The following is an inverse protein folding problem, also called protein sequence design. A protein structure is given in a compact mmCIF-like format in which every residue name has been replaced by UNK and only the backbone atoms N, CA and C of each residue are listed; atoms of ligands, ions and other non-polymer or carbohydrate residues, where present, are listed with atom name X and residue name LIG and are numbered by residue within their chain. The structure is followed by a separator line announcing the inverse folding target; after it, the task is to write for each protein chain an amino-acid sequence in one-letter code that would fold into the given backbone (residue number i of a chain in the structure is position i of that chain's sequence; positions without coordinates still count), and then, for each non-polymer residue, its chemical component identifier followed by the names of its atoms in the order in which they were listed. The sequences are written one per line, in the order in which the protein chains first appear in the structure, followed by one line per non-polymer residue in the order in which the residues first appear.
data_IF_482153377086
#
_entry.id   IF_482153377086
#
_cell.length_a   1.000
_cell.length_b   1.000
_cell.length_c   1.000
_cell.angle_alpha   90.00
_cell.angle_beta   90.00
_cell.angle_gamma   90.00
#
_symmetry.space_group_name_H-M   'P 1'
#
loop_
_entity.id
_entity.type
_entity.pdbx_description
1 polymer ?
#
# COMPACT_ATOMS: atom_id res chain seq x y z
N UNK A 1 -7.18 33.31 -30.31
CA UNK A 1 -7.27 33.45 -29.41
C UNK A 1 -6.37 33.28 -28.00
N UNK A 2 -5.88 34.48 -27.40
CA UNK A 2 -4.69 34.84 -26.56
C UNK A 2 -4.99 34.86 -24.91
N UNK A 3 -5.39 34.22 -24.45
CA UNK A 3 -5.03 34.49 -23.05
C UNK A 3 -4.72 33.47 -22.19
N UNK A 4 -3.53 34.04 -20.80
CA UNK A 4 -3.45 34.24 -19.71
C UNK A 4 -1.80 34.68 -19.71
N UNK A 5 -2.61 36.00 -18.88
CA UNK A 5 -1.34 37.08 -18.39
C UNK A 5 -1.13 36.77 -17.07
N UNK A 6 0.17 37.43 -16.47
CA UNK A 6 0.94 37.71 -15.31
C UNK A 6 1.10 37.32 -14.48
N UNK A 7 2.85 36.78 -14.52
CA UNK A 7 3.74 36.82 -13.58
C UNK A 7 3.52 38.04 -12.76
N UNK A 8 3.25 37.77 -11.20
CA UNK A 8 4.01 38.67 -10.30
C UNK A 8 4.88 38.21 -9.30
N UNK A 9 5.73 39.01 -9.45
CA UNK A 9 6.89 38.48 -8.50
C UNK A 9 7.14 39.59 -7.41
N UNK A 10 7.04 38.83 -6.49
CA UNK A 10 7.25 39.30 -5.34
C UNK A 10 8.68 38.75 -4.07
N UNK A 11 9.71 39.57 -4.02
CA UNK A 11 11.07 39.68 -3.61
C UNK A 11 10.55 39.83 -2.11
N UNK A 12 10.94 39.54 -0.82
CA UNK A 12 11.61 39.79 0.48
C UNK A 12 11.58 38.58 1.28
N UNK A 13 12.75 38.49 1.86
CA UNK A 13 13.93 39.07 2.37
C UNK A 13 14.15 38.06 3.64
N UNK A 14 15.66 38.29 3.76
CA UNK A 14 16.51 37.19 4.60
C UNK A 14 16.02 36.54 6.09
N UNK A 15 16.27 35.50 6.51
CA UNK A 15 16.23 35.20 7.66
C UNK A 15 17.76 34.41 7.48
N UNK A 16 18.60 34.46 7.72
CA UNK A 16 20.04 33.88 7.83
C UNK A 16 19.91 33.35 9.29
N UNK A 17 19.83 32.31 9.67
CA UNK A 17 19.87 30.96 10.59
C UNK A 17 21.15 30.62 10.52
N UNK A 18 22.69 30.92 10.66
CA UNK A 18 23.58 29.40 10.63
C UNK A 18 23.41 28.88 11.67
N UNK A 19 23.34 27.34 11.11
CA UNK A 19 22.94 26.54 11.98
C UNK A 19 24.52 25.91 12.05
N UNK A 20 25.98 25.85 12.65
CA UNK A 20 26.70 25.08 12.65
C UNK A 20 26.78 23.56 12.45
N UNK A 21 26.84 22.95 11.78
CA UNK A 21 27.59 21.21 11.71
C UNK A 21 26.59 20.42 12.77
N UNK A 22 26.07 19.65 12.23
CA UNK A 22 26.31 18.05 12.37
C UNK A 22 25.98 17.52 11.04
N UNK A 23 27.51 17.19 10.23
CA UNK A 23 26.93 16.63 9.30
C UNK A 23 26.86 14.94 9.49
N UNK A 24 25.97 14.34 9.62
CA UNK A 24 25.73 13.42 9.48
C UNK A 24 25.42 12.85 8.62
N UNK A 25 26.00 12.06 7.59
CA UNK A 25 26.07 11.85 6.01
C UNK A 25 24.42 11.68 5.50
N UNK A 26 23.56 12.44 5.32
CA UNK A 26 22.71 12.12 4.05
C UNK A 26 23.65 10.87 3.06
N UNK A 27 23.61 9.50 3.56
CA UNK A 27 23.87 8.76 2.41
C UNK A 27 22.80 8.91 1.41
N UNK A 28 22.74 9.28 -0.11
CA UNK A 28 22.01 9.31 -0.91
C UNK A 28 22.69 7.68 -0.73
N UNK A 29 21.23 6.67 -0.65
CA UNK A 29 20.56 5.14 -1.32
C UNK A 29 20.73 5.72 -2.78
N UNK A 30 21.64 5.39 -3.43
CA UNK A 30 21.97 5.45 -4.77
C UNK A 30 21.47 4.01 -5.23
N UNK A 31 20.39 3.31 -4.69
CA UNK A 31 19.65 2.77 -5.46
C UNK A 31 19.51 2.80 -6.07
N UNK A 32 20.37 1.92 -7.06
CA UNK A 32 20.25 1.84 -8.51
C UNK A 32 18.74 1.98 -9.31
N UNK A 33 19.06 3.03 -10.73
CA UNK A 33 17.98 3.13 -11.17
C UNK A 33 18.06 1.63 -12.15
N UNK A 34 17.42 0.96 -11.95
CA UNK A 34 16.78 -0.69 -12.78
C UNK A 34 16.35 0.23 -14.13
N UNK A 35 16.78 -0.36 -14.92
CA UNK A 35 16.71 -0.13 -16.39
C UNK A 35 14.86 0.19 -16.53
N UNK A 36 14.41 1.29 -16.85
CA UNK A 36 13.14 1.49 -16.50
C UNK A 36 11.84 0.71 -17.65
N UNK A 37 13.21 0.05 -19.03
CA UNK A 37 12.38 -0.61 -19.35
C UNK A 37 12.67 -2.42 -19.41
N UNK A 38 12.69 -2.97 -17.98
CA UNK A 38 12.73 -4.30 -17.76
C UNK A 38 11.79 -3.68 -16.52
N UNK A 39 10.72 -3.22 -16.69
CA UNK A 39 9.65 -3.47 -15.62
C UNK A 39 8.72 -4.19 -16.32
N UNK A 40 8.02 -5.38 -15.94
CA UNK A 40 6.99 -6.34 -16.41
C UNK A 40 5.64 -5.35 -16.25
N UNK A 41 4.47 -5.46 -16.51
CA UNK A 41 3.21 -4.72 -16.84
C UNK A 41 2.67 -5.78 -15.26
N UNK A 42 1.49 -4.89 -14.66
CA UNK A 42 1.22 -4.77 -13.41
C UNK A 42 -0.16 -6.50 -13.94
N UNK A 43 -0.46 -6.05 -14.88
CA UNK A 43 -1.63 -7.42 -15.56
C UNK A 43 -0.06 -8.92 -15.45
N UNK A 44 0.64 -9.06 -15.67
CA UNK A 44 1.95 -9.83 -15.65
C UNK A 44 1.70 -10.64 -14.76
N UNK A 45 1.81 -10.14 -12.75
CA UNK A 45 1.55 -10.66 -11.93
C UNK A 45 0.94 -11.74 -11.97
N UNK A 46 1.38 -12.87 -11.29
CA UNK A 46 0.47 -14.22 -11.52
C UNK A 46 -0.28 -14.01 -10.48
N UNK A 47 -1.32 -14.84 -10.92
CA UNK A 47 -2.56 -14.92 -9.79
C UNK A 47 -3.40 -15.70 -10.55
N UNK A 48 -4.60 -15.76 -9.70
CA UNK A 48 -5.80 -17.03 -9.44
C UNK A 48 -6.71 -15.92 -10.98
N UNK A 49 -7.25 -16.90 -11.97
CA UNK A 49 -7.79 -16.20 -13.26
C UNK A 49 -9.15 -15.73 -12.51
N UNK A 50 -8.93 -14.02 -12.98
CA UNK A 50 -10.12 -13.40 -12.48
C UNK A 50 -11.50 -12.89 -13.77
N UNK A 51 -12.26 -13.64 -13.12
CA UNK A 51 -13.74 -13.37 -14.01
C UNK A 51 -13.70 -11.85 -14.18
N UNK A 52 -14.03 -11.32 -15.13
CA UNK A 52 -14.29 -10.19 -15.36
C UNK A 52 -15.06 -9.53 -14.57
N UNK A 53 -16.38 -9.75 -14.03
CA UNK A 53 -17.08 -8.91 -13.48
C UNK A 53 -16.87 -9.41 -12.19
N UNK A 54 -17.00 -10.55 -11.36
CA UNK A 54 -16.78 -10.66 -10.08
C UNK A 54 -15.40 -10.82 -9.51
N UNK A 55 -14.20 -10.98 -10.70
CA UNK A 55 -12.79 -11.36 -10.22
C UNK A 55 -12.31 -12.73 -9.71
N UNK A 56 -12.31 -12.42 -8.09
CA UNK A 56 -11.73 -14.05 -7.26
C UNK A 56 -12.56 -14.10 -6.44
N UNK A 57 -13.99 -13.41 -6.86
CA UNK A 57 -14.49 -13.62 -5.36
C UNK A 57 -15.85 -14.99 -5.73
N UNK A 58 -15.92 -14.98 -6.91
CA UNK A 58 -16.29 -16.17 -7.49
C UNK A 58 -15.82 -17.66 -6.67
N UNK A 59 -14.62 -18.00 -6.31
CA UNK A 59 -13.83 -18.95 -5.50
C UNK A 59 -13.96 -18.63 -4.26
N UNK A 60 -14.74 -17.60 -3.29
CA UNK A 60 -14.66 -17.27 -2.46
C UNK A 60 -16.37 -17.87 -2.42
N UNK A 61 -17.07 -17.26 -2.67
CA UNK A 61 -18.82 -17.92 -2.86
C UNK A 61 -19.09 -19.40 -3.29
N UNK A 62 -17.81 -19.92 -4.12
CA UNK A 62 -18.16 -21.52 -4.64
C UNK A 62 -17.49 -22.38 -3.38
N UNK A 63 -17.38 -21.89 -2.09
CA UNK A 63 -16.51 -22.68 -1.29
C UNK A 63 -15.10 -23.15 -1.19
N UNK A 64 -14.54 -22.68 -2.71
CA UNK A 64 -12.80 -23.06 -2.87
C UNK A 64 -11.97 -23.15 -1.83
N UNK A 65 -12.31 -21.34 -1.53
CA UNK A 65 -11.73 -20.45 -0.24
C UNK A 65 -12.56 -20.33 0.90
N UNK A 66 -12.27 -20.75 1.47
CA UNK A 66 -12.52 -20.94 2.84
C UNK A 66 -12.30 -19.23 3.30
N UNK A 67 -13.29 -18.04 3.99
CA UNK A 67 -12.80 -17.06 4.57
C UNK A 67 -12.69 -17.24 5.75
N UNK A 68 -13.12 -18.02 6.83
CA UNK A 68 -12.40 -18.18 8.18
C UNK A 68 -10.91 -18.93 8.25
N UNK A 69 -10.47 -19.18 7.16
CA UNK A 69 -9.39 -20.36 6.99
C UNK A 69 -8.60 -19.33 5.87
N UNK A 70 -8.78 -18.06 6.29
CA UNK A 70 -7.91 -17.03 5.05
C UNK A 70 -6.18 -17.39 5.01
N UNK A 71 -5.85 -17.86 5.89
CA UNK A 71 -4.19 -17.80 6.55
C UNK A 71 -4.04 -19.38 5.36
N UNK A 72 -4.97 -20.29 5.69
CA UNK A 72 -4.39 -21.35 4.35
C UNK A 72 -4.90 -20.97 3.29
N UNK A 73 -5.90 -20.17 2.98
CA UNK A 73 -5.73 -19.83 1.10
C UNK A 73 -4.12 -18.74 1.09
N UNK A 74 -4.11 -18.23 2.09
CA UNK A 74 -2.95 -17.40 1.53
C UNK A 74 -1.68 -18.22 1.29
N UNK A 75 -1.87 -19.18 1.97
CA UNK A 75 -0.46 -20.26 1.90
C UNK A 75 -0.35 -21.04 0.94
N UNK A 76 -1.81 -21.47 0.37
CA UNK A 76 -2.13 -22.45 -1.16
C UNK A 76 -1.82 -21.25 -2.14
N UNK A 77 -2.04 -19.92 -2.11
CA UNK A 77 -1.56 -18.78 -2.89
C UNK A 77 -0.32 -18.80 -3.41
N UNK A 78 0.33 -18.75 -2.19
CA UNK A 78 1.85 -18.62 -1.93
C UNK A 78 2.50 -20.14 -2.77
N UNK A 79 1.87 -21.16 -2.52
CA UNK A 79 1.99 -22.29 -3.07
C UNK A 79 2.06 -22.73 -4.59
N UNK A 80 1.23 -22.04 -5.33
CA UNK A 80 0.69 -22.22 -5.95
C UNK A 80 1.35 -21.05 -7.40
N UNK A 81 1.49 -19.63 -6.83
CA UNK A 81 1.96 -18.76 -7.60
C UNK A 81 3.12 -17.95 -7.34
N UNK A 82 3.73 -17.96 -5.94
CA UNK A 82 4.67 -18.03 -5.87
C UNK A 82 4.98 -16.83 -4.55
N UNK A 83 6.17 -15.61 -4.67
CA UNK A 83 6.18 -14.86 -3.55
C UNK A 83 5.59 -13.71 -4.02
N UNK A 84 4.51 -13.84 -5.31
CA UNK A 84 3.32 -12.47 -5.52
C UNK A 84 2.60 -13.02 -5.92
N UNK A 85 1.12 -12.48 -5.80
CA UNK A 85 0.05 -13.00 -6.30
C UNK A 85 -0.86 -11.71 -6.53
N UNK A 86 -1.57 -11.48 -7.39
CA UNK A 86 -2.74 -10.58 -8.26
C UNK A 86 -4.11 -11.28 -7.78
N UNK A 87 -4.97 -10.72 -6.64
CA UNK A 87 -6.14 -11.08 -6.50
C UNK A 87 -7.46 -9.73 -6.91
N UNK A 88 -7.84 -10.13 -7.47
CA UNK A 88 -8.70 -8.70 -8.08
C UNK A 88 -10.68 -8.89 -6.85
N UNK A 89 -10.73 -8.22 -6.67
CA UNK A 89 -12.20 -8.47 -5.45
C UNK A 89 -12.98 -7.14 -6.29
N UNK A 90 -14.01 -7.52 -6.91
CA UNK A 90 -14.82 -6.78 -7.81
C UNK A 90 -14.06 -5.56 -8.63
N UNK A 91 -14.13 -4.21 -8.03
CA UNK A 91 -13.46 -2.97 -8.34
C UNK A 91 -12.03 -2.55 -7.52
N UNK A 92 -11.43 -3.61 -6.77
CA UNK A 92 -10.33 -3.59 -6.10
C UNK A 92 -9.20 -4.53 -6.22
N UNK A 93 -8.12 -4.41 -6.73
CA UNK A 93 -6.71 -5.50 -6.56
C UNK A 93 -6.46 -5.35 -5.50
N UNK A 94 -6.01 -6.28 -4.86
CA UNK A 94 -5.22 -7.14 -4.11
C UNK A 94 -3.64 -7.68 -4.54
N UNK A 95 -2.87 -7.28 -3.91
CA UNK A 95 -1.32 -7.85 -4.15
C UNK A 95 -1.16 -8.47 -3.15
N UNK A 96 -1.07 -9.70 -2.92
CA UNK A 96 -0.24 -10.65 -1.81
C UNK A 96 1.29 -10.48 -1.93
N UNK A 97 2.00 -9.73 -1.35
CA UNK A 97 3.85 -9.47 -1.23
C UNK A 97 3.53 -10.92 0.21
N UNK A 98 4.77 -11.38 -0.05
CA UNK A 98 5.05 -13.18 0.87
C UNK A 98 6.46 -12.50 1.11
N UNK A 99 7.07 -11.87 0.39
CA UNK A 99 8.81 -12.45 0.35
C UNK A 99 8.96 -10.92 1.26
N UNK A 100 9.59 -11.12 2.44
CA UNK A 100 10.01 -10.06 3.81
C UNK A 100 11.01 -8.92 2.77
N UNK A 101 11.97 -8.84 1.85
CA UNK A 101 12.67 -7.75 1.11
C UNK A 101 11.84 -7.33 0.54
N UNK A 102 10.70 -7.39 0.18
CA UNK A 102 9.71 -6.92 -1.27
C UNK A 102 9.10 -5.86 0.00
N UNK A 103 8.33 -6.84 0.85
CA UNK A 103 7.14 -6.26 1.75
C UNK A 103 8.22 -4.47 2.68
N UNK A 104 9.12 -5.28 2.55
CA UNK A 104 10.11 -3.67 3.25
C UNK A 104 10.26 -2.48 2.46
N UNK A 105 10.78 -2.94 0.84
CA UNK A 105 10.65 -2.05 -0.50
C UNK A 105 9.45 -1.47 -0.29
N UNK A 106 8.17 -1.97 -0.48
CA UNK A 106 6.38 -1.80 -0.13
C UNK A 106 6.64 -0.48 0.64
N UNK A 107 6.63 -0.87 2.07
CA UNK A 107 6.83 -0.28 3.31
C UNK A 107 7.38 1.07 3.24
N UNK A 108 8.68 0.96 2.68
CA UNK A 108 9.50 2.18 2.43
C UNK A 108 8.81 3.23 1.44
N UNK A 109 8.18 2.80 0.38
CA UNK A 109 7.76 3.50 -0.44
C UNK A 109 6.31 4.07 0.10
N UNK A 110 6.12 4.03 1.05
CA UNK A 110 4.60 4.17 1.61
C UNK A 110 5.16 5.81 2.56
N UNK A 111 4.39 6.58 2.41
CA UNK A 111 4.47 8.12 2.64
C UNK A 111 5.14 7.65 3.97
N UNK A 112 5.87 9.30 4.92
CA UNK A 112 5.99 9.19 5.90
C UNK A 112 5.00 8.85 7.27
N UNK A 113 4.19 8.49 6.87
CA UNK A 113 2.43 8.46 7.82
C UNK A 113 2.05 7.47 7.44
N UNK A 114 1.89 6.25 7.88
CA UNK A 114 0.96 5.59 7.52
C UNK A 114 -0.23 5.36 7.95
N UNK A 115 -0.98 4.80 6.91
CA UNK A 115 -2.13 4.75 6.96
C UNK A 115 -3.18 3.37 7.72
N UNK A 116 -3.26 4.15 8.45
CA UNK A 116 -4.21 3.20 9.41
C UNK A 116 -5.91 3.10 9.19
N UNK A 117 -5.80 1.74 8.77
CA UNK A 117 -7.64 1.61 8.74
C UNK A 117 -8.03 1.64 10.02
N UNK A 118 -9.53 2.21 10.04
CA UNK A 118 -10.21 2.17 11.41
C UNK A 118 -10.71 1.25 12.22
N UNK A 119 -10.62 0.88 13.19
CA UNK A 119 -10.90 0.14 13.56
C UNK A 119 -12.44 -0.80 13.14
N UNK A 120 -12.22 -2.42 12.86
CA UNK A 120 -13.35 -3.14 12.44
C UNK A 120 -14.73 -3.20 13.74
N UNK A 121 -15.71 -2.91 12.61
CA UNK A 121 -17.10 -3.01 13.15
C UNK A 121 -16.96 -3.86 14.48
N UNK A 122 -16.65 -5.12 14.59
CA UNK A 122 -17.32 -5.98 15.76
C UNK A 122 -15.90 -5.41 16.96
N UNK A 123 -14.87 -4.71 16.68
CA UNK A 123 -14.16 -4.28 17.91
C UNK A 123 -14.66 -3.38 17.93
N UNK A 124 -15.13 -1.96 17.54
CA UNK A 124 -16.03 -0.85 18.34
C UNK A 124 -17.16 -1.12 19.09
N UNK A 125 -17.74 -2.01 18.31
CA UNK A 125 -18.99 -2.91 19.40
C UNK A 125 -18.16 -3.49 21.07
N UNK A 126 -17.26 -4.55 20.44
CA UNK A 126 -16.85 -4.77 22.05
C UNK A 126 -16.49 -4.04 22.99
N UNK A 127 -15.93 -2.36 22.64
CA UNK A 127 -15.31 -1.22 23.21
C UNK A 127 -16.71 -0.40 23.88
N UNK A 128 -17.77 -0.73 22.96
CA UNK A 128 -19.05 0.36 23.29
C UNK A 128 -19.64 -0.73 24.46
N UNK A 129 -19.62 -1.82 24.49
CA UNK A 129 -20.37 -2.90 25.01
C UNK A 129 -19.91 -2.74 26.52
N UNK A 130 -18.48 -2.64 26.55
CA UNK A 130 -17.07 -2.63 27.29
C UNK A 130 -16.80 -1.15 28.10
N UNK A 131 -17.60 -0.19 28.09
CA UNK A 131 -17.44 1.08 28.00
C UNK A 131 -15.50 1.49 28.03
N UNK A 132 -15.49 0.71 26.92
CA UNK A 132 -13.63 1.35 26.63
C UNK A 132 -13.46 2.13 26.09
N UNK A 133 -12.70 2.97 25.91
CA UNK A 133 -12.36 3.99 24.75
C UNK A 133 -12.00 3.55 23.58
N UNK A 134 -12.44 4.43 22.32
CA UNK A 134 -11.95 3.74 21.09
C UNK A 134 -10.59 3.69 20.64
N UNK A 135 -9.90 3.94 21.43
CA UNK A 135 -8.42 4.13 21.12
C UNK A 135 -7.82 4.90 20.12
N UNK A 136 -6.69 4.83 19.51
CA UNK A 136 -5.73 5.90 18.99
C UNK A 136 -6.18 5.21 17.91
N UNK A 137 -6.52 6.38 16.68
CA UNK A 137 -6.81 6.21 15.34
C UNK A 137 -8.55 5.48 14.57
N UNK A 138 -8.96 5.91 15.42
CA UNK A 138 -10.51 5.66 15.65
C UNK A 138 -11.31 6.29 15.95
N UNK A 139 -11.24 7.54 15.74
CA UNK A 139 -11.85 9.08 15.31
C UNK A 139 -12.67 9.20 14.13
#
# INVERSE_FOLDING_TARGET
MKWCTSRVRLLRAGFSRSVRGVTSGIREDTTTAKNVNEVQPFEAIPGPLTVPVFGNLLHYKLGIFRQPEYHKVLRKLHQTYGPICRQKFGSETIVSVFDPNDIRTVYQSEGKTPTVPPLQETTQLYRLQRNMSPGLGNT
#
